data_IF_188242307820
#
_entry.id   IF_188242307820
#
_cell.length_a   1.000
_cell.length_b   1.000
_cell.length_c   1.000
_cell.angle_alpha   90.00
_cell.angle_beta   90.00
_cell.angle_gamma   90.00
#
_symmetry.space_group_name_H-M   'P 1'
#
loop_
_entity.id
_entity.type
_entity.pdbx_description
1 polymer ?
#
# COMPACT_ATOMS: atom_id res chain seq x y z
N UNK A 1 -11.26 -14.26 -59.68
CA UNK A 1 -11.46 -14.69 -58.55
C UNK A 1 -11.09 -14.13 -57.36
N UNK A 2 -10.98 -12.91 -56.87
CA UNK A 2 -10.00 -12.98 -55.68
C UNK A 2 -10.54 -11.65 -55.07
N UNK A 3 -11.90 -10.79 -55.20
CA UNK A 3 -12.55 -9.54 -54.74
C UNK A 3 -14.31 -9.78 -54.45
N UNK A 4 -14.17 -10.80 -53.70
CA UNK A 4 -15.46 -11.24 -53.42
C UNK A 4 -15.43 -11.48 -51.59
N UNK A 5 -14.41 -11.90 -50.84
CA UNK A 5 -14.59 -11.98 -49.45
C UNK A 5 -14.00 -11.33 -48.95
N UNK A 6 -13.95 -9.96 -49.02
CA UNK A 6 -13.74 -8.99 -47.62
C UNK A 6 -14.44 -8.25 -47.45
N UNK A 7 -15.63 -8.07 -48.51
CA UNK A 7 -16.53 -7.25 -48.16
C UNK A 7 -17.62 -6.90 -46.46
N UNK A 8 -17.82 -8.95 -46.00
CA UNK A 8 -18.68 -8.94 -45.07
C UNK A 8 -17.99 -8.96 -43.80
N UNK A 9 -16.07 -8.89 -43.25
CA UNK A 9 -15.73 -8.98 -42.70
C UNK A 9 -15.38 -7.28 -41.90
N UNK A 10 -15.43 -6.15 -43.00
CA UNK A 10 -15.73 -4.73 -42.65
C UNK A 10 -17.43 -4.44 -42.39
N UNK A 11 -17.98 -4.54 -42.98
CA UNK A 11 -19.10 -4.42 -42.46
C UNK A 11 -19.63 -5.29 -40.74
N UNK A 12 -19.44 -6.36 -40.21
CA UNK A 12 -19.24 -6.90 -38.77
C UNK A 12 -18.79 -5.88 -38.02
N UNK A 13 -17.60 -5.15 -38.29
CA UNK A 13 -16.62 -4.02 -37.49
C UNK A 13 -17.23 -2.87 -37.02
N UNK A 14 -17.98 -2.70 -37.98
CA UNK A 14 -18.91 -1.23 -38.07
C UNK A 14 -20.16 -1.02 -36.73
N UNK A 15 -20.46 -2.56 -36.91
CA UNK A 15 -21.88 -2.46 -35.84
C UNK A 15 -21.60 -2.46 -34.17
N UNK A 16 -20.29 -2.10 -33.84
CA UNK A 16 -19.91 -2.67 -32.62
C UNK A 16 -20.00 -1.21 -31.81
N UNK A 17 -20.40 0.15 -32.42
CA UNK A 17 -19.89 1.38 -32.05
C UNK A 17 -21.34 1.82 -31.68
N UNK A 18 -22.48 1.25 -31.55
CA UNK A 18 -23.98 1.54 -31.32
C UNK A 18 -24.51 1.35 -30.08
N UNK A 19 -23.78 1.20 -29.42
CA UNK A 19 -24.33 0.28 -27.96
C UNK A 19 -23.65 1.17 -26.92
N UNK A 20 -24.39 2.09 -26.39
CA UNK A 20 -24.32 2.96 -24.65
C UNK A 20 -24.74 4.32 -25.01
N UNK A 21 -26.17 4.22 -24.95
CA UNK A 21 -27.57 5.20 -25.02
C UNK A 21 -28.44 5.47 -24.19
N UNK A 22 -28.60 4.47 -22.70
CA UNK A 22 -29.70 4.56 -22.17
C UNK A 22 -28.64 4.73 -20.35
N UNK A 23 -28.63 5.98 -19.42
CA UNK A 23 -28.76 5.95 -18.53
C UNK A 23 -29.59 7.02 -17.63
N UNK A 24 -30.31 6.46 -16.96
CA UNK A 24 -30.96 7.87 -16.16
C UNK A 24 -30.46 7.57 -14.41
N UNK A 25 -30.79 7.80 -13.51
CA UNK A 25 -31.01 9.86 -13.26
C UNK A 25 -29.76 10.38 -13.06
N UNK A 26 -29.52 11.45 -13.10
CA UNK A 26 -28.35 12.95 -12.47
C UNK A 26 -28.17 12.12 -11.06
N UNK A 27 -26.80 12.14 -10.97
CA UNK A 27 -25.83 12.27 -9.99
C UNK A 27 -25.13 13.65 -10.40
N UNK A 28 -25.21 14.06 -9.60
CA UNK A 28 -25.23 16.08 -9.29
C UNK A 28 -23.31 15.87 -9.90
N UNK A 29 -23.20 16.65 -10.90
CA UNK A 29 -21.86 16.50 -11.57
C UNK A 29 -20.47 16.71 -10.43
N UNK A 30 -20.32 17.35 -9.43
CA UNK A 30 -19.65 17.66 -8.47
C UNK A 30 -19.32 16.25 -7.59
N UNK A 31 -20.03 15.50 -7.77
CA UNK A 31 -19.82 14.05 -6.86
C UNK A 31 -19.57 13.35 -8.13
N UNK A 32 -19.51 13.21 -9.01
CA UNK A 32 -18.92 12.20 -10.19
C UNK A 32 -17.69 12.75 -10.38
N UNK A 33 -17.50 14.11 -10.61
CA UNK A 33 -15.80 14.46 -10.52
C UNK A 33 -14.50 14.17 -9.60
N UNK A 34 -15.20 14.51 -8.35
CA UNK A 34 -14.53 14.04 -7.15
C UNK A 34 -14.28 12.49 -7.06
N UNK A 35 -15.10 11.73 -7.71
CA UNK A 35 -14.71 10.42 -7.18
C UNK A 35 -13.50 10.00 -8.63
N UNK A 36 -14.06 11.16 -9.76
CA UNK A 36 -12.80 10.49 -10.75
C UNK A 36 -11.34 11.09 -10.08
N UNK A 37 -11.41 11.94 -9.29
CA UNK A 37 -10.12 12.50 -8.75
C UNK A 37 -9.21 11.97 -7.80
N UNK A 38 -10.33 11.35 -6.85
CA UNK A 38 -9.96 10.16 -5.94
C UNK A 38 -9.59 8.81 -6.33
N UNK A 39 -9.95 8.94 -7.75
CA UNK A 39 -9.53 7.74 -8.56
C UNK A 39 -8.09 7.60 -9.08
N UNK A 40 -8.05 8.90 -9.53
CA UNK A 40 -6.73 9.70 -10.45
C UNK A 40 -5.64 9.97 -9.19
N UNK A 41 -5.87 10.09 -7.82
CA UNK A 41 -4.57 10.11 -6.34
C UNK A 41 -4.86 8.51 -6.22
N UNK A 42 -5.40 7.89 -6.23
CA UNK A 42 -5.11 6.35 -5.54
C UNK A 42 -4.09 5.44 -6.66
N UNK A 43 -4.42 5.95 -8.32
CA UNK A 43 -3.67 5.28 -9.26
C UNK A 43 -2.54 6.18 -9.41
N UNK A 44 -2.59 7.11 -9.31
CA UNK A 44 -0.93 7.71 -8.98
C UNK A 44 0.36 7.10 -7.95
N UNK A 45 -0.33 6.93 -6.53
CA UNK A 45 0.08 6.28 -5.54
C UNK A 45 0.63 5.25 -5.79
N UNK A 46 -0.62 4.34 -6.47
CA UNK A 46 0.21 2.87 -6.60
C UNK A 46 0.70 2.96 -7.67
N UNK A 47 1.10 3.25 -8.68
CA UNK A 47 2.14 3.70 -9.84
C UNK A 47 3.82 4.16 -9.34
N UNK A 48 3.55 5.12 -8.28
CA UNK A 48 4.56 5.33 -7.49
C UNK A 48 4.76 4.59 -6.68
N UNK A 49 4.57 4.39 -5.63
CA UNK A 49 4.95 2.64 -5.03
C UNK A 49 5.53 1.56 -5.73
N UNK A 50 4.96 0.95 -7.29
CA UNK A 50 5.38 0.49 -8.15
C UNK A 50 7.35 0.89 -9.11
N UNK A 51 7.22 2.31 -8.74
CA UNK A 51 8.38 2.11 -8.95
C UNK A 51 9.32 2.46 -8.24
N UNK A 52 8.80 2.96 -7.08
CA UNK A 52 9.33 3.14 -5.65
C UNK A 52 10.53 1.62 -5.13
N UNK A 53 9.56 0.78 -5.50
CA UNK A 53 9.96 -0.61 -4.93
C UNK A 53 10.83 -1.30 -5.74
N UNK A 54 10.94 -1.31 -7.34
CA UNK A 54 11.63 -2.25 -7.85
C UNK A 54 13.05 -0.55 -8.00
N UNK A 55 12.91 0.37 -6.98
CA UNK A 55 14.22 0.99 -7.48
C UNK A 55 15.27 0.82 -6.40
N UNK A 56 16.62 1.24 -6.45
CA UNK A 56 17.51 0.85 -5.90
C UNK A 56 17.54 1.33 -4.30
N UNK A 57 17.63 0.80 -3.14
CA UNK A 57 17.91 1.09 -1.72
C UNK A 57 18.03 2.39 -1.54
N UNK A 58 18.82 3.06 -1.94
CA UNK A 58 19.51 4.80 -1.84
C UNK A 58 18.49 5.34 -2.90
N UNK A 59 17.80 5.34 -3.64
CA UNK A 59 16.45 5.69 -4.46
C UNK A 59 15.23 5.55 -3.84
N UNK A 60 14.95 4.79 -3.12
CA UNK A 60 13.67 4.25 -2.10
C UNK A 60 13.95 5.59 -1.13
N UNK A 61 15.29 5.65 -0.27
CA UNK A 61 15.36 6.89 1.05
C UNK A 61 15.68 8.18 0.48
N UNK A 62 15.76 8.35 -0.53
CA UNK A 62 15.62 9.82 -1.39
C UNK A 62 14.28 10.02 -1.91
N UNK A 63 13.39 8.98 -2.17
CA UNK A 63 11.31 9.24 -2.56
C UNK A 63 11.09 9.22 -1.28
N UNK A 64 11.30 8.76 -0.27
CA UNK A 64 10.98 8.46 0.93
C UNK A 64 10.89 10.64 1.85
N UNK A 65 12.66 10.37 1.54
CA UNK A 65 12.80 11.41 2.28
C UNK A 65 11.81 13.36 1.50
N UNK A 66 11.82 12.73 -0.13
CA UNK A 66 11.48 13.68 -1.02
C UNK A 66 9.88 13.76 -0.47
N UNK A 67 9.05 12.37 -0.10
CA UNK A 67 7.35 12.10 -0.01
C UNK A 67 7.51 13.02 1.62
N UNK A 68 8.56 13.11 2.50
CA UNK A 68 7.91 13.45 3.46
C UNK A 68 8.39 15.29 3.45
N UNK A 69 9.08 15.76 2.70
CA UNK A 69 9.42 17.18 2.21
C UNK A 69 8.59 17.93 1.70
N UNK A 70 7.22 17.46 0.81
CA UNK A 70 6.17 17.26 -0.07
C UNK A 70 5.30 17.57 0.78
N UNK A 71 4.93 16.63 1.83
CA UNK A 71 3.94 16.46 2.69
C UNK A 71 4.12 18.04 3.46
N UNK A 72 5.09 18.02 4.42
CA UNK A 72 5.01 19.13 5.12
C UNK A 72 5.02 20.48 4.14
N UNK A 73 4.77 20.66 3.02
CA UNK A 73 4.66 21.58 2.03
C UNK A 73 3.26 21.69 1.95
N UNK A 74 2.87 20.54 1.62
CA UNK A 74 1.23 20.17 1.05
C UNK A 74 0.79 19.09 1.95
N UNK A 75 -0.43 19.68 3.20
CA UNK A 75 -0.76 18.19 3.66
C UNK A 75 -1.96 17.95 3.00
N UNK A 76 -2.08 17.93 1.92
CA UNK A 76 -3.16 17.37 0.89
C UNK A 76 -3.78 15.91 1.16
N UNK A 77 -4.90 15.57 0.50
CA UNK A 77 -5.25 13.70 0.60
C UNK A 77 -4.38 12.93 0.22
N UNK A 78 -3.64 13.53 -1.10
CA UNK A 78 -2.42 12.84 -1.70
C UNK A 78 -1.18 12.78 -1.56
N UNK A 79 -0.67 13.93 -0.87
CA UNK A 79 0.62 14.15 -0.33
C UNK A 79 0.51 12.63 1.04
N UNK A 80 -0.48 12.99 1.58
CA UNK A 80 -0.56 12.16 2.78
C UNK A 80 -0.84 10.96 2.33
N UNK A 81 -1.78 10.50 1.86
CA UNK A 81 -1.88 8.82 0.92
C UNK A 81 -0.27 8.25 0.57
N UNK A 82 0.39 9.41 -0.24
CA UNK A 82 1.36 9.13 -0.52
C UNK A 82 2.54 8.43 0.61
N UNK A 83 2.72 9.41 1.44
CA UNK A 83 3.70 9.42 2.10
C UNK A 83 3.63 7.87 3.28
N UNK A 84 2.34 7.99 4.24
CA UNK A 84 1.48 6.57 4.19
C UNK A 84 1.85 5.40 4.02
N UNK A 85 1.72 5.29 2.42
CA UNK A 85 1.30 3.65 2.22
C UNK A 85 3.24 3.81 1.50
N UNK A 86 4.06 4.64 1.48
CA UNK A 86 5.57 4.79 1.50
C UNK A 86 6.21 3.99 2.47
N UNK A 87 5.64 4.83 3.75
CA UNK A 87 5.76 4.17 5.03
C UNK A 87 5.48 2.97 5.77
N UNK A 88 4.25 2.56 4.84
CA UNK A 88 3.25 1.45 5.09
C UNK A 88 4.54 0.00 4.20
N UNK A 89 5.36 0.53 3.60
CA UNK A 89 6.16 -0.84 2.46
C UNK A 89 7.01 -1.60 3.48
N UNK A 90 6.89 -2.60 3.42
CA UNK A 90 7.59 -4.27 4.08
C UNK A 90 9.04 -4.30 3.61
N UNK A 91 8.90 -3.89 2.44
CA UNK A 91 10.35 -3.33 1.36
C UNK A 91 11.63 -2.62 1.84
N UNK A 92 11.09 -1.46 1.80
CA UNK A 92 11.66 -0.11 1.90
C UNK A 92 12.24 -0.21 3.28
N UNK A 93 13.29 0.67 3.17
CA UNK A 93 14.32 0.50 4.29
C UNK A 93 13.87 2.62 4.49
N UNK A 94 13.40 2.22 5.61
CA UNK A 94 13.10 3.11 7.02
C UNK A 94 11.13 2.89 6.84
N UNK A 95 10.57 1.69 6.59
CA UNK A 95 9.45 1.61 6.71
C UNK A 95 9.07 1.87 8.55
N UNK A 96 8.18 2.67 8.63
CA UNK A 96 7.50 3.11 9.72
C UNK A 96 6.14 3.23 9.85
N UNK A 97 5.20 1.86 10.60
CA UNK A 97 4.01 1.11 10.62
C UNK A 97 3.25 2.33 11.16
N UNK A 98 3.81 2.75 12.59
CA UNK A 98 3.31 3.29 13.36
C UNK A 98 2.91 4.55 12.98
N UNK A 99 3.72 5.73 12.17
CA UNK A 99 3.66 7.27 11.54
C UNK A 99 2.53 6.90 10.14
N UNK A 100 2.64 5.55 9.17
CA UNK A 100 1.96 5.20 8.15
C UNK A 100 0.17 5.00 8.42
N UNK A 101 0.11 4.07 9.85
CA UNK A 101 -1.04 4.09 10.35
C UNK A 101 -1.69 5.78 10.77
N UNK A 102 -0.77 6.78 11.45
CA UNK A 102 -1.04 7.94 12.22
C UNK A 102 -1.94 8.75 10.88
N UNK A 103 -1.15 8.63 9.60
CA UNK A 103 -1.13 9.70 8.39
C UNK A 103 -2.74 8.85 7.72
N UNK A 104 -3.20 8.02 7.91
CA UNK A 104 -4.50 6.78 7.10
C UNK A 104 -5.42 7.58 8.13
N UNK A 105 -5.47 7.66 9.43
CA UNK A 105 -6.53 7.95 10.54
C UNK A 105 -7.46 8.79 9.71
N UNK A 106 -7.00 9.94 9.21
CA UNK A 106 -8.33 11.12 9.09
C UNK A 106 -8.77 10.88 7.82
N UNK A 107 -8.14 9.30 6.80
CA UNK A 107 -8.64 9.07 5.58
C UNK A 107 -9.81 8.14 5.41
N UNK A 108 -9.19 7.09 6.67
CA UNK A 108 -10.22 6.27 6.62
C UNK A 108 -12.37 6.01 6.55
N UNK A 109 -12.48 7.24 7.14
CA UNK A 109 -13.88 8.34 7.05
C UNK A 109 -13.81 8.88 5.88
N UNK A 110 -13.25 8.57 4.79
CA UNK A 110 -13.51 9.17 3.04
C UNK A 110 -14.36 8.49 2.66
N UNK A 111 -15.36 9.50 2.09
CA UNK A 111 -16.88 9.73 1.77
C UNK A 111 -16.58 8.68 -0.43
N UNK A 112 -15.08 8.54 -0.75
CA UNK A 112 -14.92 7.98 -1.63
C UNK A 112 -14.36 6.40 -1.11
N UNK A 113 -15.28 5.37 -1.92
CA UNK A 113 -14.80 3.98 -2.08
C UNK A 113 -13.58 3.15 -2.52
N UNK A 114 -13.09 3.96 -3.29
CA UNK A 114 -11.59 3.48 -4.16
C UNK A 114 -10.54 3.86 -2.75
N UNK A 115 -10.38 5.18 -2.44
CA UNK A 115 -9.63 5.37 -1.82
C UNK A 115 -9.85 4.98 -0.64
N UNK A 116 -10.84 4.89 0.56
CA UNK A 116 -11.16 4.20 1.41
C UNK A 116 -10.81 2.72 1.59
N UNK A 117 -11.01 2.12 0.72
CA UNK A 117 -10.59 0.59 -0.30
C UNK A 117 -8.57 0.70 0.17
N UNK A 118 -8.30 1.15 -0.47
CA UNK A 118 -6.62 1.56 -0.36
C UNK A 118 -6.45 1.46 1.16
N UNK A 119 -6.82 2.46 1.30
CA UNK A 119 -6.13 2.73 2.97
C UNK A 119 -6.66 1.48 3.83
N UNK A 120 -7.89 0.90 3.92
CA UNK A 120 -8.18 0.03 4.36
C UNK A 120 -7.18 -0.95 4.28
N UNK A 121 -6.97 -1.38 2.97
CA UNK A 121 -6.38 -2.52 2.93
C UNK A 121 -4.62 -2.24 3.55
N UNK A 122 -4.21 -1.00 3.50
CA UNK A 122 -3.27 -1.06 4.02
C UNK A 122 -2.94 -0.55 5.19
N UNK A 123 -3.79 -0.14 6.20
CA UNK A 123 -4.06 -0.49 7.31
C UNK A 123 -4.19 -1.75 8.43
N UNK A 124 -4.95 -2.52 7.50
CA UNK A 124 -5.26 -4.26 7.41
C UNK A 124 -3.70 -3.99 7.63
N UNK A 125 -2.52 -4.63 6.94
CA UNK A 125 -1.31 -4.78 6.36
C UNK A 125 -0.22 -4.44 7.31
N UNK A 126 -0.61 -2.92 7.99
CA UNK A 126 0.17 -2.19 8.41
C UNK A 126 0.06 -3.09 10.01
N UNK A 127 -1.46 -3.25 10.61
CA UNK A 127 -1.23 -3.77 11.86
C UNK A 127 -1.18 -5.39 12.18
N UNK A 128 -1.81 -6.46 10.76
CA UNK A 128 -0.76 -7.72 10.55
C UNK A 128 0.65 -7.38 10.90
N UNK A 129 1.41 -6.62 10.31
CA UNK A 129 2.66 -6.49 10.27
C UNK A 129 3.00 -6.70 12.32
N UNK A 130 2.24 -6.00 12.76
CA UNK A 130 2.79 -5.10 14.19
C UNK A 130 2.26 -6.40 15.03
N UNK A 131 1.35 -7.13 14.53
CA UNK A 131 0.76 -8.58 15.37
C UNK A 131 1.86 -9.55 15.26
N UNK A 132 2.66 -9.27 14.08
CA UNK A 132 3.64 -10.68 13.89
C UNK A 132 4.67 -10.32 15.00
N UNK A 133 5.24 -8.89 14.26
CA UNK A 133 6.68 -8.42 15.37
C UNK A 133 6.41 -8.59 16.53
N UNK A 134 5.56 -8.58 17.17
CA UNK A 134 4.97 -8.73 18.41
C UNK A 134 5.63 -10.07 18.72
N UNK A 135 4.76 -11.02 18.13
CA UNK A 135 4.54 -12.33 18.62
C UNK A 135 6.46 -13.00 18.12
N UNK A 136 6.84 -12.25 17.24
CA UNK A 136 8.62 -13.15 16.87
C UNK A 136 9.01 -12.68 18.36
N UNK A 137 9.07 -11.17 18.37
CA UNK A 137 9.74 -10.80 19.69
C UNK A 137 9.10 -11.43 21.16
N UNK A 138 8.45 -12.04 21.42
CA UNK A 138 7.75 -12.69 22.40
C UNK A 138 8.32 -14.25 22.39
N UNK A 139 8.47 -14.70 21.18
CA UNK A 139 9.40 -16.10 21.16
C UNK A 139 10.94 -16.14 20.78
N UNK A 140 11.27 -14.48 21.31
CA UNK A 140 12.54 -14.53 21.13
C UNK A 140 12.97 -14.08 22.47
N UNK A 141 12.50 -13.23 23.24
CA UNK A 141 12.41 -13.43 24.70
C UNK A 141 12.32 -14.62 25.16
N UNK A 142 11.61 -15.32 25.50
CA UNK A 142 11.61 -17.30 25.70
C UNK A 142 12.27 -17.99 25.25
N UNK A 143 13.13 -17.32 23.92
CA UNK A 143 14.42 -18.54 23.38
C UNK A 143 15.13 -18.01 24.47
N UNK A 144 15.53 -16.92 24.87
CA UNK A 144 17.11 -16.38 25.58
C UNK A 144 16.63 -16.67 27.03
N UNK A 145 14.79 -16.68 27.45
CA UNK A 145 15.02 -17.31 29.22
C UNK A 145 15.63 -18.64 28.85
N UNK A 146 15.13 -20.15 27.79
CA UNK A 146 15.33 -21.06 28.15
C UNK A 146 16.77 -21.24 28.05
N UNK A 147 17.77 -20.08 27.12
CA UNK A 147 19.39 -20.63 27.08
C UNK A 147 19.97 -19.94 28.37
N UNK A 148 18.72 -18.93 28.99
CA UNK A 148 19.93 -18.74 30.18
C UNK A 148 19.45 -19.40 31.30
N UNK A 149 18.66 -20.14 31.64
CA UNK A 149 18.35 -21.50 31.92
C UNK A 149 19.41 -22.35 32.33
N UNK A 150 19.49 -22.84 30.53
CA UNK A 150 20.45 -23.92 30.25
C UNK A 150 21.64 -23.56 31.05
N UNK A 151 22.03 -22.14 30.63
CA UNK A 151 23.85 -22.01 31.27
C UNK A 151 23.66 -21.97 32.64
N UNK A 152 22.33 -22.07 33.31
CA UNK A 152 22.53 -21.65 35.08
C UNK A 152 22.45 -23.39 35.01
N UNK A 153 22.09 -23.95 34.68
CA UNK A 153 22.30 -25.81 35.15
C UNK A 153 23.43 -26.23 35.06
N UNK A 154 24.68 -25.76 33.58
CA UNK A 154 25.37 -25.94 33.46
C UNK A 154 26.93 -25.41 33.99
N UNK A 155 26.61 -24.02 34.65
CA UNK A 155 26.97 -23.83 35.96
C UNK A 155 27.14 -24.03 36.97
N UNK A 156 25.96 -25.10 37.67
CA UNK A 156 25.51 -25.62 38.71
C UNK A 156 26.04 -27.17 38.94
N UNK A 157 26.27 -27.69 37.26
CA UNK A 157 26.71 -29.02 37.23
C UNK A 157 28.47 -29.27 36.71
N UNK A 158 29.10 -28.28 36.62
CA UNK A 158 30.42 -28.08 36.89
C UNK A 158 31.06 -28.16 38.13
N UNK A 159 31.59 -29.08 38.36
CA UNK A 159 32.21 -29.13 40.03
C UNK A 159 33.51 -28.52 40.26
N UNK A 160 33.42 -27.04 40.96
CA UNK A 160 34.84 -26.64 40.70
C UNK A 160 36.13 -27.53 41.22
N UNK A 161 36.87 -27.34 39.83
CA UNK A 161 38.09 -28.27 39.94
C UNK A 161 39.10 -27.55 41.18
N UNK A 162 39.08 -28.45 42.31
CA UNK A 162 40.43 -27.98 43.48
C UNK A 162 41.88 -27.70 43.10
#
# INVERSE_FOLDING_TARGET
>A
MKLRICLPLVVLLVLNLAGCALSPPSATPAAISAIDDDNQIVLSVLQQIQRVINASPEDQRRELTNAQQVFQRDKSTRTRLQLAVLLAQPSLTGNDDVRALALLEPLRNHANTSLRGLVTLVVEQANERQRLGRKAKTLEDQLDELKAMERSLIERSTPAKK
#
